data_IF_724219471592
#
_entry.id   IF_724219471592
#
_cell.length_a   1.000
_cell.length_b   1.000
_cell.length_c   1.000
_cell.angle_alpha   90.00
_cell.angle_beta   90.00
_cell.angle_gamma   90.00
#
_symmetry.space_group_name_H-M   'P 1'
#
loop_
_entity.id
_entity.type
_entity.pdbx_description
1 polymer ?
#
# COMPACT_ATOMS: atom_id res chain seq x y z
N UNK A 1 10.32 24.51 17.50
CA UNK A 1 11.36 23.65 16.85
C UNK A 1 12.52 24.67 17.64
N UNK A 2 13.45 25.11 17.94
CA UNK A 2 14.47 25.51 19.12
C UNK A 2 14.02 26.38 19.99
N UNK A 3 13.33 27.70 18.91
CA UNK A 3 12.56 28.37 19.58
C UNK A 3 10.90 28.59 20.26
N UNK A 4 10.90 26.85 20.61
CA UNK A 4 9.42 26.43 21.51
C UNK A 4 8.40 26.84 20.56
N UNK A 5 8.20 27.04 18.99
CA UNK A 5 7.38 27.16 18.58
C UNK A 5 6.65 26.41 17.86
N UNK A 6 5.12 26.03 17.36
CA UNK A 6 4.58 25.39 16.48
C UNK A 6 5.57 24.82 15.19
N UNK A 7 5.69 23.81 15.24
CA UNK A 7 6.14 23.09 13.69
C UNK A 7 5.27 22.75 12.99
N UNK A 8 4.24 23.51 11.80
CA UNK A 8 3.68 22.91 10.64
C UNK A 8 3.88 20.92 10.22
N UNK A 9 2.84 20.59 10.64
CA UNK A 9 2.68 18.95 9.86
C UNK A 9 2.63 18.86 8.84
N UNK A 10 3.25 17.70 8.42
CA UNK A 10 2.65 17.39 6.77
C UNK A 10 3.19 16.09 6.51
N UNK A 11 2.30 15.17 5.32
CA UNK A 11 2.76 14.17 5.04
C UNK A 11 4.54 13.34 4.65
N UNK A 12 4.95 12.35 5.20
CA UNK A 12 6.18 11.87 4.75
C UNK A 12 5.47 11.17 3.80
N UNK A 13 6.85 10.51 2.56
CA UNK A 13 7.03 10.16 1.72
C UNK A 13 7.59 10.28 0.62
N UNK A 14 7.33 9.62 -0.27
CA UNK A 14 8.24 9.77 -1.74
C UNK A 14 7.86 11.42 -2.60
N UNK A 15 8.24 12.06 -2.66
CA UNK A 15 7.96 13.28 -3.33
C UNK A 15 7.33 12.99 -4.86
N UNK A 16 7.74 12.03 -5.64
CA UNK A 16 7.70 11.56 -7.00
C UNK A 16 6.18 11.16 -6.91
N UNK A 17 5.48 10.28 -6.11
CA UNK A 17 4.31 9.79 -5.72
C UNK A 17 3.35 10.64 -5.70
N UNK A 18 3.67 11.86 -4.97
CA UNK A 18 3.04 12.27 -3.75
C UNK A 18 3.89 14.03 -3.63
N UNK A 19 3.48 14.50 -4.58
CA UNK A 19 4.46 16.03 -4.12
C UNK A 19 3.50 17.18 -3.08
N UNK A 20 2.63 16.65 -2.62
CA UNK A 20 2.47 16.98 -1.20
C UNK A 20 3.18 16.80 -0.05
N UNK A 21 4.06 16.00 -0.24
CA UNK A 21 5.05 15.91 1.10
C UNK A 21 5.89 16.91 0.37
N UNK A 22 6.02 18.28 -0.11
CA UNK A 22 6.60 19.13 -0.56
C UNK A 22 5.47 20.65 0.04
N UNK A 23 6.35 21.50 0.59
CA UNK A 23 8.20 21.74 1.06
C UNK A 23 8.21 20.40 1.90
N UNK A 24 9.50 21.01 2.23
CA UNK A 24 10.23 19.77 3.23
C UNK A 24 10.28 21.04 4.68
N UNK A 25 10.86 20.81 5.66
CA UNK A 25 10.54 21.52 7.18
C UNK A 25 9.48 21.67 7.91
N UNK A 26 8.89 20.42 7.31
CA UNK A 26 7.85 20.18 8.44
C UNK A 26 7.88 18.98 9.17
N UNK A 27 6.75 19.33 10.53
CA UNK A 27 6.79 17.88 10.88
C UNK A 27 6.07 16.49 10.61
N UNK A 28 6.88 16.01 9.66
CA UNK A 28 6.46 14.59 9.11
C UNK A 28 5.50 13.53 9.82
N UNK A 29 4.26 13.02 9.36
CA UNK A 29 3.69 12.30 9.57
C UNK A 29 3.46 10.82 8.69
N UNK A 30 2.96 10.01 8.79
CA UNK A 30 2.33 8.75 8.11
C UNK A 30 0.79 8.65 7.35
N UNK A 31 -0.05 8.01 7.93
CA UNK A 31 -1.33 8.06 7.50
C UNK A 31 -2.05 7.59 7.78
N UNK A 32 -4.11 7.99 7.93
CA UNK A 32 -4.52 6.67 8.69
C UNK A 32 -4.61 5.26 8.36
N UNK A 33 -4.40 4.58 9.54
CA UNK A 33 -4.06 2.68 9.00
C UNK A 33 -5.70 2.37 8.13
N UNK A 34 -6.83 3.08 8.77
CA UNK A 34 -8.05 3.02 7.98
C UNK A 34 -7.87 3.41 6.37
N UNK A 35 -7.36 4.53 6.30
CA UNK A 35 -7.54 4.73 4.67
C UNK A 35 -6.41 3.92 3.55
N UNK A 36 -5.77 2.79 3.96
CA UNK A 36 -5.13 2.24 3.09
C UNK A 36 -5.39 0.65 3.37
N UNK A 37 -5.49 0.00 1.99
CA UNK A 37 -5.43 0.22 1.09
C UNK A 37 -6.56 0.65 -0.14
N UNK A 38 -5.76 1.73 -0.73
CA UNK A 38 -6.76 2.55 -1.59
C UNK A 38 -7.24 1.74 -2.71
N UNK A 39 -7.83 2.02 -3.33
CA UNK A 39 -8.86 1.36 -4.54
C UNK A 39 -7.71 1.27 -5.83
N UNK A 40 -7.01 2.81 -5.97
CA UNK A 40 -5.63 2.40 -6.31
C UNK A 40 -4.35 1.64 -6.46
N UNK A 41 -4.12 1.75 -5.01
CA UNK A 41 -3.23 0.13 -4.42
C UNK A 41 -3.65 -0.83 -4.93
N UNK A 42 -4.99 -1.40 -5.13
CA UNK A 42 -5.54 -2.13 -5.27
C UNK A 42 -5.57 -2.87 -7.04
N UNK A 43 -5.39 -1.79 -7.75
CA UNK A 43 -5.88 -2.08 -9.52
C UNK A 43 -4.48 -2.22 -9.19
N UNK A 44 -3.47 -1.50 -8.87
CA UNK A 44 -1.75 -1.64 -9.07
C UNK A 44 -1.07 -3.09 -8.38
N UNK A 45 -1.73 -3.09 -7.40
CA UNK A 45 -1.31 -4.66 -6.72
C UNK A 45 -1.37 -5.58 -7.87
N UNK A 46 -2.98 -6.02 -8.39
CA UNK A 46 -3.29 -6.79 -9.52
C UNK A 46 -2.55 -7.01 -10.50
N UNK A 47 -1.92 -5.74 -11.31
CA UNK A 47 -1.15 -5.93 -12.14
C UNK A 47 0.40 -6.63 -12.07
N UNK A 48 1.07 -6.38 -10.42
CA UNK A 48 2.14 -6.62 -10.01
C UNK A 48 1.73 -8.59 -9.91
N UNK A 49 0.75 -8.58 -8.85
CA UNK A 49 0.52 -10.47 -9.04
C UNK A 49 0.53 -10.23 -10.13
N UNK A 50 -0.45 -10.57 -10.93
CA UNK A 50 -0.48 -11.51 -11.98
C UNK A 50 0.73 -11.23 -13.22
N UNK A 51 1.87 -10.11 -12.93
CA UNK A 51 3.18 -10.16 -13.83
C UNK A 51 4.14 -11.36 -12.79
N UNK A 52 3.64 -11.12 -11.21
CA UNK A 52 4.53 -11.93 -10.29
C UNK A 52 4.22 -13.64 -11.14
N UNK A 53 3.39 -13.88 -10.84
CA UNK A 53 2.49 -15.50 -10.98
C UNK A 53 2.65 -15.88 -12.59
N UNK A 54 2.59 -15.30 -13.72
CA UNK A 54 2.81 -15.34 -15.18
C UNK A 54 4.58 -15.49 -14.72
N UNK A 55 5.44 -14.50 -14.36
CA UNK A 55 6.65 -15.11 -14.25
C UNK A 55 6.87 -16.46 -13.76
N UNK A 56 6.17 -16.47 -12.28
CA UNK A 56 6.61 -17.59 -12.09
C UNK A 56 6.06 -19.06 -12.40
N UNK A 57 5.33 -18.93 -13.03
CA UNK A 57 4.38 -20.22 -13.90
C UNK A 57 5.89 -20.49 -14.80
N UNK A 58 6.04 -19.57 -15.77
CA UNK A 58 6.56 -19.35 -17.37
C UNK A 58 8.48 -20.54 -16.12
N UNK A 59 8.86 -20.30 -15.59
CA UNK A 59 9.87 -20.48 -14.73
C UNK A 59 9.63 -21.86 -14.32
N UNK A 60 8.12 -22.62 -13.60
CA UNK A 60 7.71 -23.77 -13.08
C UNK A 60 7.25 -24.45 -14.13
N UNK A 61 7.29 -24.68 -15.26
CA UNK A 61 6.59 -25.80 -16.17
C UNK A 61 5.28 -25.05 -16.35
N UNK A 62 4.65 -24.05 -16.07
CA UNK A 62 3.13 -23.63 -16.40
C UNK A 62 2.91 -23.65 -14.84
N UNK A 63 3.07 -23.88 -13.94
CA UNK A 63 2.88 -24.67 -12.70
C UNK A 63 2.32 -22.76 -11.50
N UNK A 64 1.25 -22.83 -10.93
CA UNK A 64 1.50 -21.83 -10.00
C UNK A 64 2.36 -22.24 -8.75
N UNK A 65 2.74 -21.51 -8.00
CA UNK A 65 3.40 -21.60 -6.57
C UNK A 65 2.02 -21.57 -5.58
N UNK A 66 2.47 -22.98 -4.55
CA UNK A 66 1.73 -23.05 -3.58
C UNK A 66 1.37 -21.98 -2.66
N UNK A 67 2.83 -21.51 -2.22
CA UNK A 67 3.10 -20.68 -1.18
C UNK A 67 4.02 -19.35 -1.65
N UNK A 68 3.95 -18.20 -1.77
CA UNK A 68 4.36 -17.53 -1.60
C UNK A 68 5.07 -16.43 0.16
N UNK A 69 6.49 -16.65 0.13
CA UNK A 69 7.03 -15.84 1.12
C UNK A 69 7.16 -14.09 1.08
N UNK A 70 6.50 -13.35 1.61
CA UNK A 70 6.54 -12.11 1.80
C UNK A 70 6.95 -10.97 2.69
N UNK A 71 7.64 -10.40 3.09
CA UNK A 71 7.86 -9.10 3.58
C UNK A 71 6.40 -7.50 3.31
N UNK A 72 6.27 -7.21 4.69
CA UNK A 72 5.47 -6.26 4.37
C UNK A 72 6.39 -4.77 5.35
N UNK A 73 6.54 -4.01 4.74
CA UNK A 73 7.33 -2.66 5.48
C UNK A 73 6.03 -1.80 5.40
N UNK A 74 6.19 -0.96 6.94
CA UNK A 74 5.85 0.44 6.83
C UNK A 74 5.63 1.56 5.63
N UNK A 75 7.25 1.59 5.60
CA UNK A 75 7.67 2.76 4.60
C UNK A 75 7.09 2.66 3.47
N UNK A 76 6.91 1.85 2.85
CA UNK A 76 6.40 1.16 1.61
C UNK A 76 4.43 1.39 1.53
N UNK A 77 3.84 1.31 2.47
CA UNK A 77 2.46 0.95 2.11
C UNK A 77 1.92 2.28 2.40
N UNK A 78 3.00 2.99 3.13
CA UNK A 78 2.90 4.51 3.64
C UNK A 78 2.80 5.52 2.02
N UNK A 79 3.96 5.09 1.39
CA UNK A 79 4.18 5.90 0.36
C UNK A 79 3.22 5.44 -0.95
N UNK A 80 2.87 4.36 -1.14
CA UNK A 80 2.16 3.40 -1.95
C UNK A 80 0.43 3.53 -2.05
N UNK A 81 0.03 4.37 -0.61
CA UNK A 81 -1.28 3.83 0.55
C UNK A 81 -1.78 2.20 0.10
N UNK A 82 -0.67 1.18 0.57
CA UNK A 82 -0.69 0.03 0.71
C UNK A 82 -1.03 -1.39 -0.53
N UNK A 83 -0.29 -0.65 -1.74
CA UNK A 83 -0.23 -1.83 -2.52
C UNK A 83 0.98 -2.76 -1.96
N UNK A 84 1.71 -3.28 -1.39
CA UNK A 84 2.03 -4.34 -1.12
C UNK A 84 1.16 -5.15 -0.55
N UNK A 85 0.44 -4.45 0.96
CA UNK A 85 -1.09 -5.08 1.46
C UNK A 85 -1.68 -5.55 0.57
N UNK A 86 -2.06 -5.32 -0.63
CA UNK A 86 -3.25 -5.28 -1.34
C UNK A 86 -2.26 -5.98 -2.08
N UNK A 87 -1.47 -6.14 -2.63
CA UNK A 87 -0.49 -7.52 -3.03
C UNK A 87 -1.34 -9.10 -2.54
N UNK A 88 -1.04 -8.97 -1.11
CA UNK A 88 -1.62 -10.06 -0.40
C UNK A 88 -3.08 -10.38 -0.88
N UNK A 89 -3.58 -9.49 -0.40
CA UNK A 89 -5.48 -9.41 -0.41
C UNK A 89 -5.43 -10.40 -1.78
N UNK A 90 -5.23 -9.89 -2.74
CA UNK A 90 -5.43 -10.17 -4.34
C UNK A 90 -4.66 -11.58 -4.37
N UNK A 91 -3.19 -12.13 -4.05
CA UNK A 91 -2.75 -13.67 -3.55
C UNK A 91 -4.28 -14.20 -3.20
N UNK A 92 -4.57 -14.12 -1.92
CA UNK A 92 -5.50 -14.79 -1.04
C UNK A 92 -6.74 -14.99 -1.36
N UNK A 93 -7.32 -14.12 -2.81
CA UNK A 93 -8.44 -14.22 -2.79
C UNK A 93 -9.21 -12.86 -2.14
N UNK A 94 -8.85 -12.15 -1.34
CA UNK A 94 -9.63 -11.05 -0.12
C UNK A 94 -9.66 -9.56 -1.09
N UNK A 95 -10.74 -9.03 -0.37
CA UNK A 95 -11.23 -7.54 -1.15
C UNK A 95 -11.28 -6.90 0.06
N UNK A 96 -10.78 -5.81 0.26
CA UNK A 96 -10.80 -4.97 1.24
C UNK A 96 -12.28 -4.22 1.54
N UNK A 97 -12.98 -3.57 2.16
CA UNK A 97 -14.20 -2.79 2.40
C UNK A 97 -14.02 -1.59 3.34
N UNK A 98 -14.03 -0.60 2.75
CA UNK A 98 -14.13 0.74 3.34
C UNK A 98 -16.18 0.49 3.88
N UNK A 99 -16.17 1.18 4.87
CA UNK A 99 -17.39 1.72 5.53
C UNK A 99 -17.89 3.56 4.35
N UNK A 100 -18.80 3.65 4.87
CA UNK A 100 -19.80 4.99 4.39
C UNK A 100 -18.92 6.11 4.66
N UNK A 101 -17.94 5.94 5.13
CA UNK A 101 -17.00 6.81 5.41
C UNK A 101 -15.51 6.87 5.20
N UNK A 102 -15.08 5.61 4.15
CA UNK A 102 -14.09 5.37 3.76
C UNK A 102 -12.96 5.16 4.36
N UNK A 103 -13.38 4.25 5.47
CA UNK A 103 -12.77 3.23 6.52
C UNK A 103 -12.72 1.95 5.80
N UNK A 104 -11.59 1.56 5.60
CA UNK A 104 -11.22 0.10 5.33
C UNK A 104 -10.83 -0.80 6.80
N UNK A 105 -12.07 -0.93 7.13
CA UNK A 105 -12.23 -1.81 8.34
C UNK A 105 -12.54 -3.46 7.96
N UNK A 106 -13.28 -3.75 6.99
CA UNK A 106 -14.01 -4.98 6.62
C UNK A 106 -13.15 -5.96 5.44
N UNK A 107 -13.14 -7.11 5.80
CA UNK A 107 -12.78 -7.96 4.20
C UNK A 107 -13.33 -9.02 4.26
N UNK A 108 -13.56 -9.24 2.50
CA UNK A 108 -14.77 -10.28 1.96
C UNK A 108 -13.67 -11.02 1.23
N UNK A 109 -14.27 -12.29 0.94
CA UNK A 109 -13.55 -13.50 -0.02
C UNK A 109 -14.27 -13.05 -1.16
N UNK A 110 -13.30 -13.12 -2.45
CA UNK A 110 -13.99 -13.18 -3.59
C UNK A 110 -14.52 -14.11 -4.30
#
# INVERSE_FOLDING_TARGET
GLEGRYVEPGPGGDPIRNPGVLPTGKNIHALDPQSIPTQAALKSASVVVERLLERERLNNQGNYPETIALVLWGTDNIKTYGESLAQVMVMVGIRPVADALGRVNKLEVI
#
